data_IF_162901175352
#
_entry.id   IF_162901175352
#
_cell.length_a   1.000
_cell.length_b   1.000
_cell.length_c   1.000
_cell.angle_alpha   90.00
_cell.angle_beta   90.00
_cell.angle_gamma   90.00
#
_symmetry.space_group_name_H-M   'P 1'
#
loop_
_entity.id
_entity.type
_entity.pdbx_description
1 polymer ?
#
# COMPACT_ATOMS: atom_id res chain seq x y z
N UNK A 1 -17.27 -5.54 27.97
CA UNK A 1 -15.85 -5.92 27.15
C UNK A 1 -15.36 -4.60 26.42
N UNK A 2 -16.41 -4.56 25.56
CA UNK A 2 -16.60 -2.96 24.71
C UNK A 2 -16.55 -1.61 24.82
N UNK A 3 -17.41 -1.85 26.49
CA UNK A 3 -18.27 -0.62 26.86
C UNK A 3 -17.23 0.16 27.85
N UNK A 4 -16.26 -0.44 28.44
CA UNK A 4 -15.13 0.06 29.00
C UNK A 4 -13.64 -0.16 29.31
N UNK A 5 -12.29 0.66 29.87
CA UNK A 5 -11.27 -0.31 29.36
C UNK A 5 -10.70 0.09 28.64
N UNK A 6 -9.10 -0.76 28.09
CA UNK A 6 -8.40 -0.48 27.20
C UNK A 6 -8.77 -0.67 25.78
N UNK A 7 -9.97 -1.69 25.78
CA UNK A 7 -10.84 -2.33 24.42
C UNK A 7 -12.16 -1.63 24.44
N UNK A 8 -11.93 -0.19 25.03
CA UNK A 8 -13.60 0.41 24.88
C UNK A 8 -13.13 1.20 22.91
N UNK A 9 -14.73 0.72 22.36
CA UNK A 9 -14.27 1.35 21.29
C UNK A 9 -13.53 0.48 20.27
N UNK A 10 -13.09 -0.61 20.00
CA UNK A 10 -12.61 -1.11 18.92
C UNK A 10 -12.54 -0.84 17.89
N UNK A 11 -13.80 -0.90 17.35
CA UNK A 11 -14.11 -0.45 16.13
C UNK A 11 -13.81 0.87 15.80
N UNK A 12 -13.78 2.01 16.47
CA UNK A 12 -13.26 3.26 16.45
C UNK A 12 -11.41 3.63 16.11
N UNK A 13 -11.21 2.26 17.01
CA UNK A 13 -9.55 2.61 16.76
C UNK A 13 -8.98 1.33 15.81
N UNK A 14 -10.12 0.47 14.86
CA UNK A 14 -9.83 0.00 13.67
C UNK A 14 -9.86 1.08 13.00
N UNK A 15 -10.56 1.50 12.81
CA UNK A 15 -10.44 2.51 11.91
C UNK A 15 -9.74 4.06 11.44
N UNK A 16 -9.45 4.48 13.14
CA UNK A 16 -8.66 5.83 13.63
C UNK A 16 -7.42 5.54 13.68
N UNK A 17 -7.09 4.76 14.45
CA UNK A 17 -5.97 4.40 15.22
C UNK A 17 -4.78 3.32 14.44
N UNK A 18 -5.60 2.18 14.03
CA UNK A 18 -4.17 1.89 13.63
C UNK A 18 -3.92 1.58 12.12
N UNK A 19 -3.11 1.10 11.52
CA UNK A 19 -2.19 1.22 10.15
C UNK A 19 -1.83 -0.04 9.74
N UNK A 20 -1.95 -0.17 8.00
CA UNK A 20 -1.55 -1.28 7.49
C UNK A 20 -0.31 -2.40 8.12
N UNK A 21 0.24 -1.66 9.19
CA UNK A 21 1.75 -1.98 9.19
C UNK A 21 1.31 -2.98 11.01
N UNK A 22 -0.17 -2.73 11.00
CA UNK A 22 -0.79 -3.26 12.20
C UNK A 22 -1.24 -4.61 12.02
N UNK A 23 -0.99 -5.19 10.79
CA UNK A 23 -1.96 -6.75 10.70
C UNK A 23 -0.85 -7.21 10.69
N UNK A 24 -1.19 -8.06 11.29
CA UNK A 24 0.20 -9.43 12.23
C UNK A 24 -0.71 -10.57 11.04
N UNK A 25 -1.27 -10.49 10.41
CA UNK A 25 -1.61 -12.03 9.22
C UNK A 25 -2.99 -11.57 8.00
N UNK A 26 -2.34 -11.92 7.29
CA UNK A 26 -3.15 -12.00 5.91
C UNK A 26 -3.52 -13.34 5.28
N UNK A 27 -4.85 -13.81 4.88
CA UNK A 27 -4.80 -15.33 4.49
C UNK A 27 -6.04 -15.16 3.28
N UNK A 28 -5.82 -15.89 1.96
CA UNK A 28 -6.51 -16.15 0.82
C UNK A 28 -7.04 -17.47 0.44
N UNK A 29 -8.12 -17.88 0.70
CA UNK A 29 -8.68 -19.36 0.20
C UNK A 29 -7.78 -20.17 1.10
N UNK A 30 -7.66 -20.22 2.12
CA UNK A 30 -7.17 -20.55 3.43
C UNK A 30 -5.96 -20.62 3.48
N UNK A 31 -5.15 -20.25 2.63
CA UNK A 31 -3.79 -19.76 2.37
C UNK A 31 -3.10 -18.59 2.90
N UNK A 32 -1.91 -18.94 4.29
CA UNK A 32 -1.27 -17.80 5.14
C UNK A 32 -0.73 -17.22 4.08
N UNK A 33 -0.81 -15.38 3.25
CA UNK A 33 0.35 -14.91 2.74
C UNK A 33 0.78 -14.21 2.97
N UNK A 34 0.72 -13.60 4.19
CA UNK A 34 1.82 -12.87 4.75
C UNK A 34 1.45 -13.17 6.30
N UNK A 35 2.62 -13.41 7.25
CA UNK A 35 2.24 -13.49 8.49
C UNK A 35 3.62 -12.77 9.55
N UNK A 36 3.72 -12.60 10.35
CA UNK A 36 4.70 -12.02 11.26
C UNK A 36 6.07 -10.62 10.20
N UNK A 37 5.35 -10.12 9.91
CA UNK A 37 6.05 -9.08 8.41
C UNK A 37 6.40 -9.71 7.41
N UNK A 38 6.38 -11.05 7.35
CA UNK A 38 6.72 -11.82 5.90
C UNK A 38 5.99 -11.74 5.38
N UNK A 39 5.91 -11.78 3.83
CA UNK A 39 5.19 -12.34 2.36
C UNK A 39 5.67 -14.01 2.29
N UNK A 40 4.44 -14.09 2.76
CA UNK A 40 5.65 -16.23 2.43
C UNK A 40 4.81 -16.48 1.06
N UNK A 41 4.36 -15.67 -0.07
CA UNK A 41 4.03 -15.98 -1.88
C UNK A 41 5.47 -15.77 -2.56
N UNK A 42 6.10 -14.96 -2.20
CA UNK A 42 7.13 -13.86 -2.74
C UNK A 42 7.80 -13.53 -2.33
N UNK A 43 9.21 -13.54 -3.25
CA UNK A 43 10.72 -12.27 -1.93
C UNK A 43 9.93 -11.19 -2.35
N UNK A 44 9.66 -10.23 -1.36
CA UNK A 44 10.13 -9.28 -0.84
C UNK A 44 10.95 -8.28 -1.65
N UNK A 45 12.11 -8.78 -1.29
CA UNK A 45 13.32 -8.29 -2.08
C UNK A 45 13.47 -8.41 -3.54
N UNK A 46 13.41 -9.35 -4.43
CA UNK A 46 13.19 -9.56 -5.83
C UNK A 46 11.21 -8.32 -6.48
N UNK A 47 10.47 -8.40 -5.87
CA UNK A 47 9.65 -7.54 -6.29
C UNK A 47 10.24 -5.81 -6.14
N UNK A 48 10.75 -5.45 -4.77
CA UNK A 48 11.41 -4.13 -4.81
C UNK A 48 12.68 -4.03 -5.71
N UNK A 49 13.38 -5.09 -6.41
CA UNK A 49 14.33 -4.97 -7.51
C UNK A 49 14.01 -4.58 -8.72
N UNK A 50 12.59 -5.03 -9.00
CA UNK A 50 11.84 -5.19 -10.52
C UNK A 50 10.86 -4.00 -9.84
N UNK A 51 10.87 -3.27 -9.15
CA UNK A 51 10.20 -1.81 -9.70
C UNK A 51 11.24 -0.77 -9.55
N UNK A 52 12.11 -0.85 -8.38
CA UNK A 52 12.99 0.29 -8.94
C UNK A 52 13.65 0.30 -10.58
N UNK A 53 13.64 -1.59 -11.19
CA UNK A 53 14.31 -1.36 -12.83
C UNK A 53 12.59 -0.76 -13.66
N UNK A 54 11.72 -0.52 -13.45
CA UNK A 54 11.15 -0.01 -14.13
C UNK A 54 10.38 1.04 -13.88
N UNK A 55 10.03 1.37 -12.36
CA UNK A 55 9.63 2.66 -12.00
C UNK A 55 10.02 3.95 -12.74
N UNK A 56 11.58 4.06 -12.71
CA UNK A 56 11.90 5.50 -14.15
C UNK A 56 11.75 5.36 -15.07
N UNK A 57 11.12 4.44 -15.89
CA UNK A 57 10.73 4.64 -17.36
C UNK A 57 9.24 4.93 -17.33
N UNK A 58 8.63 4.48 -16.33
CA UNK A 58 7.47 4.67 -16.23
C UNK A 58 6.91 6.55 -15.93
N UNK A 59 8.26 6.94 -15.50
CA UNK A 59 8.33 8.61 -14.50
C UNK A 59 8.80 8.79 -16.09
N UNK A 60 9.61 8.76 -16.43
CA UNK A 60 10.09 9.58 -17.84
C UNK A 60 8.95 9.64 -19.15
N UNK A 61 8.45 8.11 -19.20
CA UNK A 61 6.89 8.43 -20.38
C UNK A 61 6.23 9.31 -19.87
N UNK A 62 5.63 9.59 -18.19
CA UNK A 62 5.00 10.56 -18.07
C UNK A 62 5.77 11.98 -17.80
N UNK A 63 6.67 12.00 -17.82
CA UNK A 63 7.42 13.86 -17.89
C UNK A 63 7.26 14.04 -19.36
N UNK A 64 7.61 13.04 -20.38
CA UNK A 64 7.69 13.32 -22.07
C UNK A 64 6.53 13.74 -22.45
N UNK A 65 5.32 13.33 -22.19
CA UNK A 65 4.01 13.13 -22.26
C UNK A 65 3.33 14.43 -21.64
N UNK A 66 3.84 14.93 -19.97
CA UNK A 66 3.61 16.42 -19.96
C UNK A 66 4.05 17.59 -20.72
N UNK A 67 5.44 17.46 -21.45
CA UNK A 67 6.46 18.01 -22.13
C UNK A 67 5.20 18.33 -23.20
N UNK A 68 4.61 17.30 -24.02
CA UNK A 68 4.22 17.10 -25.20
C UNK A 68 3.24 17.98 -25.12
N UNK A 69 2.09 17.72 -24.05
CA UNK A 69 0.78 18.54 -23.93
C UNK A 69 0.75 19.27 -22.92
N UNK A 70 1.94 20.21 -23.13
CA UNK A 70 1.64 21.61 -21.46
C UNK A 70 0.67 22.49 -22.20
N UNK A 71 -0.48 22.54 -21.31
CA UNK A 71 -1.86 23.59 -21.56
C UNK A 71 -3.04 22.76 -21.55
N UNK A 72 -2.74 21.31 -21.78
CA UNK A 72 -4.31 20.49 -22.20
C UNK A 72 -4.65 19.25 -20.52
N UNK A 73 -4.33 19.66 -20.11
CA UNK A 73 -3.99 18.43 -19.06
C UNK A 73 -4.24 19.28 -17.55
N UNK A 74 -5.90 18.59 -16.95
CA UNK A 74 -6.16 19.43 -15.58
C UNK A 74 -5.16 18.26 -14.15
N UNK A 75 -4.07 19.22 -13.86
CA UNK A 75 -3.86 18.36 -12.88
C UNK A 75 -4.73 18.19 -11.67
N UNK A 76 -4.55 16.87 -11.09
CA UNK A 76 -6.29 16.62 -10.15
C UNK A 76 -6.04 17.82 -8.75
N UNK A 77 -4.79 18.18 -8.58
CA UNK A 77 -4.24 18.93 -7.28
C UNK A 77 -5.11 20.56 -7.25
N UNK A 78 -5.25 20.83 -8.82
CA UNK A 78 -5.74 22.22 -9.42
C UNK A 78 -6.99 22.59 -9.44
#
# INVERSE_FOLDING_TARGET
LYGEGPYFNLQHNLVHAVRGSDVAMTMIDGQIVVEDDELKTADLGEIIAEVRKVAPGLFARRAAFLAENAGGIRQWTD
#
